data_IF_231685524264
#
_entry.id   IF_231685524264
#
_cell.length_a   1.000
_cell.length_b   1.000
_cell.length_c   1.000
_cell.angle_alpha   90.00
_cell.angle_beta   90.00
_cell.angle_gamma   90.00
#
_symmetry.space_group_name_H-M   'P 1'
#
loop_
_entity.id
_entity.type
_entity.pdbx_description
1 polymer ?
#
# COMPACT_ATOMS: atom_id res chain seq x y z
N UNK A 1 16.89 4.36 -38.16
CA UNK A 1 15.85 3.08 -37.70
C UNK A 1 16.09 1.96 -36.88
N UNK A 2 16.28 3.39 -35.36
CA UNK A 2 16.67 2.99 -34.39
C UNK A 2 15.32 2.80 -33.21
N UNK A 3 14.14 3.12 -33.54
CA UNK A 3 13.01 3.25 -32.99
C UNK A 3 12.14 1.92 -32.54
N UNK A 4 12.25 1.01 -33.23
CA UNK A 4 11.43 0.05 -32.82
C UNK A 4 11.76 -0.99 -31.45
N UNK A 5 13.13 -0.88 -31.42
CA UNK A 5 13.29 -2.01 -30.08
C UNK A 5 12.86 -1.43 -28.73
N UNK A 6 13.13 0.13 -28.53
CA UNK A 6 12.41 0.50 -26.95
C UNK A 6 11.28 0.43 -26.97
N UNK A 7 10.30 0.32 -28.50
CA UNK A 7 8.74 0.85 -27.93
C UNK A 7 8.11 -1.20 -27.58
N UNK A 8 8.90 -2.17 -28.44
CA UNK A 8 8.38 -3.24 -27.56
C UNK A 8 9.07 -3.46 -26.19
N UNK A 9 10.32 -3.43 -25.72
CA UNK A 9 10.58 -3.28 -24.03
C UNK A 9 9.47 -2.91 -23.51
N UNK A 10 9.29 -1.06 -24.07
CA UNK A 10 8.14 -0.65 -23.16
C UNK A 10 7.10 -1.41 -23.18
N UNK A 11 6.34 -1.64 -23.88
CA UNK A 11 5.34 -2.83 -23.91
C UNK A 11 5.29 -3.88 -23.34
N UNK A 12 6.27 -4.56 -23.47
CA UNK A 12 6.66 -5.74 -22.38
C UNK A 12 7.03 -5.13 -21.06
N UNK A 13 7.40 -4.05 -20.68
CA UNK A 13 7.89 -3.45 -19.43
C UNK A 13 5.93 -3.20 -18.96
N UNK A 14 5.12 -2.43 -19.95
CA UNK A 14 3.74 -2.22 -19.38
C UNK A 14 2.74 -3.36 -19.54
N UNK A 15 3.17 -4.71 -19.99
CA UNK A 15 2.94 -5.78 -19.55
C UNK A 15 2.68 -6.16 -18.24
N UNK A 16 4.23 -6.27 -18.18
CA UNK A 16 4.37 -7.10 -16.47
C UNK A 16 3.89 -5.73 -15.40
N UNK A 17 2.86 -6.66 -14.49
CA UNK A 17 2.42 -5.63 -13.45
C UNK A 17 3.28 -5.21 -12.95
N UNK A 18 3.39 -3.73 -12.65
CA UNK A 18 4.04 -3.26 -11.04
C UNK A 18 3.39 -3.11 -10.32
N UNK A 19 4.16 -3.66 -8.79
CA UNK A 19 3.23 -3.10 -7.60
C UNK A 19 3.60 -2.05 -7.57
N UNK A 20 1.97 -0.95 -7.37
CA UNK A 20 1.35 0.28 -7.08
C UNK A 20 1.66 0.62 -5.85
N UNK A 21 1.21 -0.90 -5.13
CA UNK A 21 0.93 -0.52 -3.56
C UNK A 21 1.09 -1.63 -2.56
N UNK A 22 2.29 -1.37 -1.70
CA UNK A 22 2.71 -2.35 -1.06
C UNK A 22 1.75 -1.86 0.54
N UNK A 23 1.05 -2.86 1.24
CA UNK A 23 0.91 -2.31 2.05
C UNK A 23 1.58 -3.21 3.43
N UNK A 24 2.63 -3.35 4.49
CA UNK A 24 3.23 -4.12 5.57
C UNK A 24 2.54 -3.95 6.58
N UNK A 25 2.85 -5.19 7.41
CA UNK A 25 2.46 -4.55 9.30
C UNK A 25 4.45 -5.20 9.54
N UNK A 26 4.36 -4.46 10.87
CA UNK A 26 5.29 -4.66 11.93
C UNK A 26 5.33 -4.21 13.29
N UNK A 27 5.61 -4.95 14.24
CA UNK A 27 5.87 -5.00 16.04
C UNK A 27 6.76 -4.00 16.17
N UNK A 28 6.82 -2.97 16.79
CA UNK A 28 7.66 -2.24 17.61
C UNK A 28 7.88 -3.15 19.33
N UNK A 29 6.88 -3.63 19.32
CA UNK A 29 7.23 -4.89 20.57
C UNK A 29 7.32 -4.13 22.04
N UNK A 30 7.03 -3.19 22.12
CA UNK A 30 6.61 -2.04 23.20
C UNK A 30 5.06 -0.99 23.30
N UNK A 31 4.70 -0.61 24.11
CA UNK A 31 3.63 0.08 24.16
C UNK A 31 4.42 1.69 23.72
N UNK A 32 3.75 2.34 23.05
CA UNK A 32 3.79 3.32 22.60
C UNK A 32 2.84 4.95 23.10
N UNK A 33 3.46 5.96 23.71
CA UNK A 33 2.79 7.35 24.14
C UNK A 33 2.66 8.16 22.55
N UNK A 34 0.86 7.70 21.86
CA UNK A 34 0.68 8.44 20.64
C UNK A 34 0.73 9.91 20.32
N UNK A 35 0.41 10.64 21.95
CA UNK A 35 0.47 12.02 22.74
C UNK A 35 1.93 12.67 22.34
N UNK A 36 3.14 12.19 22.77
CA UNK A 36 4.22 12.52 23.05
C UNK A 36 4.73 12.11 21.32
N UNK A 37 4.90 11.01 20.82
CA UNK A 37 5.15 10.75 19.52
C UNK A 37 4.86 12.16 18.84
N UNK A 38 3.51 12.34 18.81
CA UNK A 38 2.88 13.45 17.73
C UNK A 38 2.96 15.03 18.11
N UNK A 39 3.93 15.29 18.89
CA UNK A 39 4.30 16.31 20.11
C UNK A 39 5.71 16.64 19.43
N UNK A 40 6.63 15.12 19.26
CA UNK A 40 7.97 15.21 19.20
C UNK A 40 8.17 15.55 17.71
N UNK A 41 7.93 14.62 16.51
CA UNK A 41 8.03 14.24 15.64
C UNK A 41 7.01 15.22 14.30
N UNK A 42 7.96 16.04 13.59
CA UNK A 42 7.41 17.08 12.86
C UNK A 42 6.25 16.88 12.08
N UNK A 43 6.88 15.23 11.42
CA UNK A 43 6.01 14.76 10.37
C UNK A 43 4.89 13.66 10.82
N UNK A 44 4.38 13.88 12.03
CA UNK A 44 3.40 13.08 12.39
C UNK A 44 2.10 14.16 12.75
N UNK A 45 1.24 13.36 12.52
CA UNK A 45 -0.26 14.19 12.53
C UNK A 45 -1.28 12.91 13.51
N UNK A 46 -2.02 12.97 14.42
CA UNK A 46 -2.72 12.78 15.12
C UNK A 46 -4.15 13.67 16.03
N UNK A 47 -4.86 12.62 15.80
CA UNK A 47 -6.46 13.32 16.16
C UNK A 47 -7.06 12.32 16.67
N UNK A 48 -7.23 11.70 18.08
CA UNK A 48 -8.19 10.88 18.53
C UNK A 48 -9.03 10.70 18.46
N UNK A 49 -9.62 11.69 18.17
CA UNK A 49 -11.17 11.37 17.91
C UNK A 49 -11.88 10.78 16.54
N UNK A 50 -10.40 10.96 15.51
CA UNK A 50 -11.12 10.95 14.23
C UNK A 50 -9.98 9.40 14.11
N UNK A 51 -8.99 9.34 14.41
CA UNK A 51 -8.47 7.55 14.32
C UNK A 51 -7.27 7.47 15.52
N UNK A 52 -7.56 5.92 15.42
CA UNK A 52 -6.46 5.74 17.15
C UNK A 52 -5.54 5.22 16.62
N UNK A 53 -4.47 6.31 15.59
CA UNK A 53 -2.81 6.00 15.54
C UNK A 53 -2.43 7.45 14.53
N UNK A 54 -1.12 7.46 15.13
CA UNK A 54 -0.50 8.43 14.53
C UNK A 54 -0.25 8.15 13.06
N UNK A 55 -0.35 8.98 12.50
CA UNK A 55 -0.09 8.76 10.77
C UNK A 55 1.55 9.53 11.00
N UNK A 56 2.13 9.20 10.31
CA UNK A 56 3.69 9.46 10.11
C UNK A 56 4.21 9.68 8.54
N UNK A 57 4.77 10.53 8.07
CA UNK A 57 5.61 10.58 6.63
C UNK A 57 6.87 10.92 6.41
N UNK A 58 7.24 9.72 5.74
CA UNK A 58 8.76 10.12 5.12
C UNK A 58 8.52 10.52 3.43
N UNK A 59 9.64 10.85 2.66
CA UNK A 59 9.82 11.22 1.52
C UNK A 59 10.42 10.01 0.75
N UNK A 60 11.44 9.59 1.47
CA UNK A 60 12.19 8.08 0.51
C UNK A 60 12.50 7.33 1.58
N UNK A 61 12.12 5.55 1.22
CA UNK A 61 10.92 5.76 0.37
C UNK A 61 9.74 6.43 0.57
N UNK A 62 8.54 6.90 -0.50
CA UNK A 62 7.49 7.90 -0.38
C UNK A 62 6.41 6.93 0.44
N UNK A 63 6.27 6.72 1.50
CA UNK A 63 5.19 6.27 2.69
C UNK A 63 4.85 6.66 3.70
N UNK A 64 3.65 5.94 4.12
CA UNK A 64 3.39 6.51 5.22
C UNK A 64 2.79 5.67 5.77
N UNK A 65 3.33 5.56 7.40
CA UNK A 65 2.72 4.44 8.57
C UNK A 65 1.95 4.96 9.40
N UNK A 66 0.90 4.22 9.98
CA UNK A 66 0.17 3.82 10.67
C UNK A 66 0.35 3.30 12.01
N UNK A 67 0.86 4.19 13.56
CA UNK A 67 1.92 3.71 14.47
C UNK A 67 0.53 3.58 15.81
N UNK A 68 0.08 2.21 16.41
CA UNK A 68 -1.14 2.40 17.32
C UNK A 68 -0.24 2.31 18.18
N UNK A 69 -0.99 2.53 19.73
CA UNK A 69 -0.34 2.29 21.24
C UNK A 69 -0.26 1.09 21.50
N UNK A 70 -0.32 0.21 20.78
CA UNK A 70 0.11 -1.34 21.24
C UNK A 70 1.76 -1.52 20.51
N UNK A 71 2.11 -0.96 19.77
CA UNK A 71 3.66 -0.82 19.23
C UNK A 71 3.10 -1.85 17.65
N UNK A 72 1.82 -1.71 17.47
CA UNK A 72 1.90 -2.35 15.75
C UNK A 72 2.04 -0.75 15.01
N UNK A 73 2.42 -1.21 14.19
CA UNK A 73 2.90 -0.31 12.62
C UNK A 73 2.15 -1.00 11.37
N UNK A 74 1.10 0.03 10.84
CA UNK A 74 1.02 -0.81 9.37
C UNK A 74 1.57 0.65 8.40
N UNK A 75 2.53 -0.14 7.34
CA UNK A 75 3.69 0.69 6.44
C UNK A 75 2.80 0.66 5.30
N UNK A 76 2.05 1.93 4.36
CA UNK A 76 1.60 1.66 2.79
C UNK A 76 2.71 2.52 2.44
N UNK A 77 2.07 2.59 0.71
CA UNK A 77 2.51 3.63 -0.60
C UNK A 77 4.02 2.82 -0.86
N UNK A 78 4.65 1.89 -0.60
CA UNK A 78 6.21 1.43 -1.17
C UNK A 78 5.34 0.33 -2.28
N UNK A 79 6.70 0.34 -3.38
CA UNK A 79 6.82 -0.41 -4.59
C UNK A 79 7.16 -1.30 -4.25
N UNK A 80 7.67 -1.48 -3.86
CA UNK A 80 8.59 -3.13 -3.52
C UNK A 80 8.77 -3.80 -2.26
N UNK A 81 8.89 -5.01 -2.06
CA UNK A 81 8.95 -5.27 -0.69
C UNK A 81 10.31 -4.62 0.02
N UNK A 82 11.38 -4.85 -0.64
CA UNK A 82 12.54 -3.95 0.30
C UNK A 82 12.09 -2.82 0.20
N UNK A 83 11.66 -1.75 -0.70
CA UNK A 83 11.38 -0.31 0.06
C UNK A 83 10.55 -0.49 1.07
N UNK A 84 9.30 -1.06 1.01
CA UNK A 84 8.43 -1.12 2.59
C UNK A 84 9.23 -1.38 3.84
N UNK A 85 9.83 -2.60 3.80
CA UNK A 85 10.48 -3.35 4.92
C UNK A 85 11.71 -1.59 5.50
N UNK A 86 12.47 -1.19 3.87
CA UNK A 86 13.37 -0.52 4.37
C UNK A 86 12.66 1.10 5.14
N UNK A 87 11.35 1.34 4.48
CA UNK A 87 10.02 2.04 4.92
C UNK A 87 10.25 1.83 6.83
N UNK A 88 9.69 0.68 6.61
CA UNK A 88 9.11 0.12 8.13
C UNK A 88 10.20 0.51 9.58
N UNK A 89 11.42 0.04 8.52
CA UNK A 89 12.95 0.12 9.09
C UNK A 89 13.11 1.89 9.99
N UNK A 90 13.10 2.49 8.81
CA UNK A 90 13.20 3.49 9.10
C UNK A 90 12.40 4.71 10.14
N UNK A 91 11.05 4.31 10.28
CA UNK A 91 10.09 4.17 11.16
C UNK A 91 10.22 3.83 12.55
N UNK A 92 10.94 2.73 13.06
CA UNK A 92 11.01 2.41 13.63
C UNK A 92 12.10 3.02 14.39
N UNK A 93 13.51 3.19 13.80
CA UNK A 93 14.30 3.90 14.30
C UNK A 93 13.70 5.87 14.03
N UNK A 94 12.82 6.24 14.17
CA UNK A 94 12.20 7.42 14.34
C UNK A 94 11.78 7.15 15.82
N UNK A 95 11.25 6.17 15.90
CA UNK A 95 10.52 5.78 17.18
C UNK A 95 11.43 5.55 18.23
N UNK A 96 12.99 4.89 17.64
CA UNK A 96 13.53 4.50 19.12
C UNK A 96 14.94 5.70 19.36
N UNK A 97 14.73 7.00 18.17
CA UNK A 97 15.69 8.00 18.70
C UNK A 97 14.46 9.06 19.35
N UNK A 98 13.49 9.06 19.72
CA UNK A 98 11.93 9.51 20.55
C UNK A 98 12.46 9.03 21.90
N UNK A 99 13.07 7.77 21.81
CA UNK A 99 13.58 7.11 23.61
C UNK A 99 12.05 5.58 24.09
N UNK A 100 11.92 5.57 22.75
CA UNK A 100 10.97 3.98 23.13
C UNK A 100 12.13 2.90 22.42
N UNK A 101 11.97 1.71 23.46
CA UNK A 101 12.47 0.36 23.09
C UNK A 101 11.94 -0.22 21.99
N UNK A 102 11.93 0.55 21.08
CA UNK A 102 11.28 0.04 19.83
C UNK A 102 12.12 -0.71 19.28
N UNK A 103 11.95 -2.34 19.17
CA UNK A 103 12.12 -3.44 18.18
C UNK A 103 11.72 -3.66 16.62
N UNK A 104 12.04 -4.31 15.68
CA UNK A 104 11.17 -4.87 14.43
C UNK A 104 11.36 -6.04 14.30
N UNK A 105 10.20 -6.44 14.74
CA UNK A 105 9.51 -7.54 14.91
C UNK A 105 8.16 -8.04 14.28
N UNK A 106 7.93 -9.46 13.42
CA UNK A 106 6.90 -10.09 12.46
C UNK A 106 7.01 -8.78 11.72
N UNK A 107 7.67 -8.46 10.46
CA UNK A 107 7.69 -7.19 9.66
C UNK A 107 6.68 -8.77 8.63
N UNK A 108 5.65 -8.37 8.40
CA UNK A 108 4.73 -9.33 6.77
C UNK A 108 4.44 -8.03 6.05
N UNK A 109 4.34 -8.51 4.89
CA UNK A 109 3.69 -7.90 3.66
C UNK A 109 1.90 -8.32 3.76
N UNK A 110 1.18 -7.45 3.97
CA UNK A 110 -0.58 -7.59 3.72
C UNK A 110 -1.02 -7.68 2.95
N UNK A 111 -1.02 -7.05 2.10
CA UNK A 111 -1.67 -6.84 0.72
C UNK A 111 -0.69 -6.36 -0.48
N UNK A 112 -0.42 -6.72 -1.56
CA UNK A 112 0.05 -6.06 -2.66
C UNK A 112 -0.66 -5.52 -3.87
N UNK A 113 -1.21 -4.54 -4.26
CA UNK A 113 -1.82 -3.81 -5.24
C UNK A 113 -1.21 -3.98 -6.38
N UNK A 114 -1.21 -4.38 -7.62
CA UNK A 114 -0.56 -4.26 -8.78
C UNK A 114 -1.76 -3.83 -9.89
N UNK A 115 -1.44 -3.35 -11.28
CA UNK A 115 -1.82 -3.13 -12.41
C UNK A 115 -1.37 -3.04 -13.64
N UNK A 116 -2.15 -3.76 -14.53
CA UNK A 116 -1.39 -4.09 -15.82
C UNK A 116 -2.25 -2.97 -16.69
N UNK A 117 -1.84 -2.93 -17.93
CA UNK A 117 -2.32 -2.52 -19.31
C UNK A 117 -2.50 -3.73 -20.43
N UNK A 118 -3.39 -4.44 -20.83
CA UNK A 118 -3.47 -5.06 -22.13
C UNK A 118 -3.58 -4.59 -22.99
N UNK A 119 -3.53 -3.54 -23.41
CA UNK A 119 -3.62 -2.15 -24.60
C UNK A 119 -4.72 -2.84 -25.80
N UNK A 120 -5.47 -3.85 -25.15
CA UNK A 120 -6.33 -4.06 -26.20
C UNK A 120 -7.72 -4.02 -25.49
N UNK A 121 -8.96 -3.21 -25.87
CA UNK A 121 -10.42 -3.52 -25.05
C UNK A 121 -11.20 -4.56 -25.06
N UNK A 122 -11.37 -4.75 -24.08
CA UNK A 122 -11.79 -6.27 -23.51
C UNK A 122 -13.30 -6.13 -23.47
N UNK A 123 -14.23 -7.12 -24.61
CA UNK A 123 -15.66 -6.70 -24.34
C UNK A 123 -16.15 -7.24 -22.75
N UNK A 124 -16.24 -6.58 -21.97
CA UNK A 124 -17.21 -7.30 -20.62
C UNK A 124 -17.87 -7.85 -20.20
N UNK A 125 -18.94 -7.68 -21.26
CA UNK A 125 -20.23 -8.47 -21.29
C UNK A 125 -19.79 -9.69 -21.40
N UNK A 126 -19.14 -10.29 -22.58
CA UNK A 126 -18.72 -11.21 -22.73
C UNK A 126 -18.32 -12.15 -21.72
N UNK A 127 -17.08 -11.77 -21.14
CA UNK A 127 -16.21 -12.17 -20.25
C UNK A 127 -17.27 -12.53 -18.96
N UNK A 128 -18.09 -11.56 -18.29
CA UNK A 128 -19.35 -11.98 -17.06
C UNK A 128 -20.06 -13.10 -17.49
N UNK A 129 -20.32 -13.35 -18.89
CA UNK A 129 -21.71 -14.06 -18.92
C UNK A 129 -20.71 -15.76 -19.01
N UNK A 130 -19.38 -15.28 -19.95
CA UNK A 130 -18.63 -17.01 -19.71
C UNK A 130 -17.79 -17.61 -18.42
N UNK A 131 -17.88 -16.24 -17.42
CA UNK A 131 -17.20 -16.87 -15.85
C UNK A 131 -18.24 -16.09 -15.04
N UNK A 132 -19.10 -16.74 -14.69
CA UNK A 132 -20.14 -15.72 -13.95
C UNK A 132 -19.71 -16.05 -12.33
N UNK A 133 -19.17 -17.32 -11.92
CA UNK A 133 -18.47 -17.98 -11.09
C UNK A 133 -17.97 -17.03 -10.40
N UNK A 134 -16.76 -16.04 -11.49
CA UNK A 134 -15.83 -15.20 -10.74
C UNK A 134 -15.72 -13.99 -10.75
N UNK A 135 -16.65 -13.92 -11.48
CA UNK A 135 -17.44 -12.10 -12.11
C UNK A 135 -18.47 -11.59 -11.81
N UNK A 136 -18.05 -10.59 -11.37
CA UNK A 136 -19.52 -9.54 -11.31
C UNK A 136 -19.46 -7.97 -11.24
N UNK A 137 -19.79 -8.01 -12.24
CA UNK A 137 -19.76 -6.68 -13.30
C UNK A 137 -21.14 -5.73 -12.15
N UNK A 138 -20.67 -4.39 -11.93
CA UNK A 138 -21.61 -3.54 -10.91
C UNK A 138 -21.64 -2.00 -11.67
N UNK A 139 -22.43 -1.55 -12.34
CA UNK A 139 -22.56 -0.79 -13.40
C UNK A 139 -22.37 1.24 -12.34
N UNK A 140 -22.60 0.84 -11.16
CA UNK A 140 -22.80 1.74 -9.99
C UNK A 140 -21.52 2.40 -9.33
N UNK A 141 -20.66 2.25 -9.36
CA UNK A 141 -19.41 3.06 -9.10
C UNK A 141 -19.55 4.35 -9.51
N UNK A 142 -19.39 5.73 -8.31
CA UNK A 142 -19.06 7.10 -9.16
C UNK A 142 -17.66 7.07 -9.45
N UNK A 143 -16.88 6.78 -10.68
CA UNK A 143 -15.65 6.97 -10.69
C UNK A 143 -15.34 7.93 -11.34
N UNK A 144 -14.48 9.35 -10.83
CA UNK A 144 -14.00 10.32 -11.32
C UNK A 144 -12.74 10.10 -11.93
N UNK A 145 -13.17 9.81 -13.34
CA UNK A 145 -11.83 9.75 -14.38
C UNK A 145 -11.93 8.30 -15.42
N UNK A 146 -12.17 8.60 -16.51
CA UNK A 146 -12.06 7.94 -17.62
C UNK A 146 -11.66 6.28 -18.02
N UNK A 147 -10.92 6.08 -16.96
CA UNK A 147 -10.27 4.75 -17.26
C UNK A 147 -10.52 3.66 -16.51
N UNK A 148 -10.95 2.82 -16.78
CA UNK A 148 -12.22 1.35 -15.89
C UNK A 148 -10.89 0.77 -15.97
N UNK A 149 -10.76 0.89 -14.37
CA UNK A 149 -9.55 0.03 -13.35
C UNK A 149 -10.32 -1.02 -12.73
N UNK A 150 -9.66 -2.68 -13.48
CA UNK A 150 -10.11 -3.53 -13.17
C UNK A 150 -9.43 -3.80 -11.60
N UNK A 151 -10.22 -3.95 -10.46
CA UNK A 151 -9.45 -4.05 -9.19
C UNK A 151 -9.66 -5.30 -8.82
N UNK A 152 -9.25 -6.43 -9.27
CA UNK A 152 -9.29 -8.02 -8.65
C UNK A 152 -8.66 -7.81 -7.55
N UNK A 153 -9.31 -7.50 -6.57
CA UNK A 153 -9.63 -7.52 -5.02
C UNK A 153 -9.32 -8.96 -4.41
N UNK A 154 -8.17 -9.69 -4.71
CA UNK A 154 -7.90 -11.09 -3.60
C UNK A 154 -8.43 -10.31 -2.05
N UNK A 155 -9.52 -10.13 -1.80
CA UNK A 155 -10.12 -10.09 -0.62
C UNK A 155 -10.13 -11.40 -0.25
N UNK A 156 -9.20 -12.24 0.44
CA UNK A 156 -9.20 -13.10 1.29
C UNK A 156 -9.92 -12.20 2.88
N UNK A 157 -11.41 -12.86 3.15
CA UNK A 157 -11.68 -12.35 4.00
C UNK A 157 -11.03 -11.39 5.07
N UNK A 158 -11.20 -10.16 5.23
CA UNK A 158 -11.07 -9.22 6.45
C UNK A 158 -11.92 -8.41 6.78
N UNK A 159 -13.55 -8.59 6.67
CA UNK A 159 -14.44 -7.83 7.78
C UNK A 159 -14.67 -8.97 8.31
N UNK A 160 -14.17 -9.41 9.73
CA UNK A 160 -14.98 -9.85 10.76
C UNK A 160 -14.05 -9.85 11.85
#
# INVERSE_FOLDING_TARGET
AATNQNAELDALLSFFSLPRNIVSTVNLGCPLDLKFIALQARNAEYNPKRFAAVIMRIREPRTTALIFSSGKMVCTGAKSEEESRLAARKYARVVQKLGFPARFLDFKIQNMVASCDVCFPIRLEGLVLTHQQFSRYIYELPVVNHHQTFTGSFIHNWFF
#
